data_IF_562379946707
#
_entry.id   IF_562379946707
#
_cell.length_a   1.000
_cell.length_b   1.000
_cell.length_c   1.000
_cell.angle_alpha   90.00
_cell.angle_beta   90.00
_cell.angle_gamma   90.00
#
_symmetry.space_group_name_H-M   'P 1'
#
loop_
_entity.id
_entity.type
_entity.pdbx_description
1 polymer ?
#
# COMPACT_ATOMS: atom_id res chain seq x y z
N UNK A 1 13.93 19.42 -30.05
CA UNK A 1 14.27 18.28 -28.83
C UNK A 1 13.54 17.33 -29.36
N UNK A 2 14.29 15.86 -29.75
CA UNK A 2 13.87 15.15 -31.29
C UNK A 2 12.65 14.19 -30.28
N UNK A 3 12.10 13.73 -31.47
CA UNK A 3 10.50 13.30 -31.68
C UNK A 3 11.25 12.13 -31.71
N UNK A 4 10.25 11.42 -30.92
CA UNK A 4 10.39 9.48 -30.98
C UNK A 4 9.56 9.45 -32.25
N UNK A 5 9.76 9.35 -33.47
CA UNK A 5 9.35 8.63 -34.29
C UNK A 5 9.08 7.23 -34.81
N UNK A 6 9.92 6.43 -34.15
CA UNK A 6 10.59 5.34 -34.36
C UNK A 6 9.73 4.50 -32.86
N UNK A 7 9.28 3.05 -33.56
CA UNK A 7 8.68 2.35 -32.24
C UNK A 7 10.30 1.89 -31.44
N UNK A 8 9.78 2.42 -30.26
CA UNK A 8 10.59 1.97 -29.17
C UNK A 8 10.42 -0.04 -29.04
N UNK A 9 10.95 -0.55 -29.10
CA UNK A 9 11.21 -2.05 -28.71
C UNK A 9 9.87 -2.11 -27.13
N UNK A 10 9.13 -3.72 -27.39
CA UNK A 10 8.60 -3.71 -26.22
C UNK A 10 9.06 -5.15 -25.53
N UNK A 11 9.61 -5.03 -24.68
CA UNK A 11 10.15 -6.35 -23.82
C UNK A 11 9.00 -6.52 -22.66
N UNK A 12 8.61 -7.78 -22.64
CA UNK A 12 7.77 -7.94 -21.76
C UNK A 12 8.55 -8.14 -19.87
N UNK A 13 7.72 -8.14 -18.80
CA UNK A 13 8.09 -7.75 -17.30
C UNK A 13 9.27 -8.64 -17.19
N UNK A 14 8.83 -10.14 -17.64
CA UNK A 14 9.88 -11.43 -16.71
C UNK A 14 11.21 -11.45 -18.27
N UNK A 15 10.80 -10.86 -19.31
CA UNK A 15 12.11 -10.61 -20.24
C UNK A 15 12.83 -9.69 -20.39
N UNK A 16 12.93 -8.54 -19.14
CA UNK A 16 13.47 -7.89 -18.73
C UNK A 16 14.26 -8.00 -17.49
N UNK A 17 13.27 -8.57 -17.13
CA UNK A 17 14.19 -9.18 -15.24
C UNK A 17 15.33 -10.11 -15.77
N UNK A 18 14.61 -11.21 -16.97
CA UNK A 18 15.71 -11.94 -17.17
C UNK A 18 17.03 -11.77 -17.57
N UNK A 19 17.27 -10.35 -18.74
CA UNK A 19 18.23 -9.67 -19.00
C UNK A 19 19.08 -9.33 -17.88
N UNK A 20 18.57 -8.07 -16.90
CA UNK A 20 18.95 -8.12 -15.54
C UNK A 20 19.44 -8.59 -15.15
N UNK A 21 19.05 -10.08 -14.64
CA UNK A 21 19.67 -11.38 -13.91
C UNK A 21 20.87 -11.49 -14.63
N UNK A 22 20.87 -11.69 -15.82
CA UNK A 22 22.35 -11.98 -16.94
C UNK A 22 23.63 -11.09 -16.62
N UNK A 23 23.15 -9.88 -16.56
CA UNK A 23 23.77 -8.78 -16.40
C UNK A 23 24.49 -8.48 -15.13
N UNK A 24 23.92 -9.09 -13.97
CA UNK A 24 24.52 -9.16 -12.61
C UNK A 24 23.64 -7.71 -11.82
N UNK A 25 22.58 -7.09 -12.40
CA UNK A 25 21.84 -5.94 -12.16
C UNK A 25 21.76 -6.07 -10.23
N UNK A 26 21.70 -4.94 -9.53
CA UNK A 26 21.07 -5.45 -8.13
C UNK A 26 19.74 -4.77 -8.52
N UNK A 27 18.90 -6.18 -7.54
CA UNK A 27 16.84 -5.30 -8.15
C UNK A 27 16.84 -3.93 -7.62
N UNK A 28 17.75 -3.40 -6.18
CA UNK A 28 17.75 -2.93 -5.27
C UNK A 28 17.46 -1.22 -6.27
N UNK A 29 18.34 -1.31 -6.66
CA UNK A 29 18.58 -0.11 -8.06
C UNK A 29 17.81 -0.09 -8.83
N UNK A 30 16.79 -0.85 -9.72
CA UNK A 30 15.33 -0.51 -10.48
C UNK A 30 14.34 -0.83 -9.72
N UNK A 31 13.93 -1.48 -8.41
CA UNK A 31 13.34 -0.89 -7.65
C UNK A 31 13.15 0.67 -6.89
N UNK A 32 14.19 1.65 -6.59
CA UNK A 32 14.75 2.56 -6.52
C UNK A 32 14.23 3.21 -7.67
N UNK A 33 14.41 3.08 -9.32
CA UNK A 33 13.94 3.70 -9.93
C UNK A 33 11.93 3.86 -10.18
N UNK A 34 11.77 2.22 -9.81
CA UNK A 34 10.32 2.26 -10.25
C UNK A 34 9.51 2.67 -8.80
N UNK A 35 9.87 2.98 -7.66
CA UNK A 35 9.65 3.42 -6.29
C UNK A 35 10.35 4.20 -5.67
N UNK A 36 10.65 5.73 -6.21
CA UNK A 36 11.46 6.55 -5.46
C UNK A 36 11.23 6.76 -4.20
N UNK A 37 9.95 6.95 -3.23
CA UNK A 37 10.01 7.50 -2.32
C UNK A 37 9.68 6.47 -1.05
N UNK A 38 10.72 4.63 -1.63
CA UNK A 38 10.15 3.42 -0.57
C UNK A 38 11.65 2.93 -0.68
N UNK A 39 12.15 2.61 0.42
CA UNK A 39 13.15 1.94 0.78
C UNK A 39 12.87 0.65 0.82
N UNK A 40 12.84 -0.76 0.04
CA UNK A 40 12.53 -2.13 0.46
C UNK A 40 13.65 -2.60 1.42
N UNK A 41 13.33 -3.46 2.50
CA UNK A 41 13.42 -3.54 3.75
C UNK A 41 14.93 -4.93 3.49
N UNK A 42 16.32 -4.46 4.38
CA UNK A 42 17.37 -5.49 3.81
C UNK A 42 17.11 -6.46 4.24
N UNK A 43 16.51 -7.00 5.15
CA UNK A 43 15.59 -8.92 4.89
C UNK A 43 15.79 -8.93 3.85
N UNK A 44 14.63 -8.54 2.89
CA UNK A 44 14.56 -9.04 1.90
C UNK A 44 15.66 -9.39 0.94
N UNK A 45 15.71 -10.90 0.18
CA UNK A 45 16.26 -11.96 -0.36
C UNK A 45 16.23 -10.99 -2.41
N UNK A 46 17.38 -11.25 -2.82
CA UNK A 46 17.50 -10.64 -4.41
C UNK A 46 16.30 -11.45 -5.52
N UNK A 47 15.86 -12.20 -5.20
CA UNK A 47 14.71 -13.35 -5.71
C UNK A 47 13.21 -12.70 -5.02
N UNK A 48 12.88 -12.06 -4.16
CA UNK A 48 12.37 -11.71 -3.55
C UNK A 48 11.88 -10.32 -4.21
N UNK A 49 12.77 -9.61 -4.49
CA UNK A 49 12.97 -7.83 -5.21
C UNK A 49 12.76 -8.03 -6.22
N UNK A 50 13.22 -8.52 -6.92
CA UNK A 50 12.84 -9.64 -8.42
C UNK A 50 11.56 -10.10 -8.49
N UNK A 51 10.76 -10.60 -7.66
CA UNK A 51 9.50 -10.74 -8.05
C UNK A 51 8.44 -9.85 -7.54
N UNK A 52 9.07 -8.94 -6.73
CA UNK A 52 8.29 -7.27 -6.68
C UNK A 52 8.48 -6.30 -8.18
N UNK A 53 9.67 -6.03 -8.82
CA UNK A 53 10.16 -5.63 -9.67
C UNK A 53 9.16 -6.38 -11.00
N UNK A 54 8.87 -7.56 -10.99
CA UNK A 54 7.98 -8.30 -12.30
C UNK A 54 6.49 -7.64 -11.78
N UNK A 55 6.11 -7.76 -10.09
CA UNK A 55 4.54 -7.32 -10.18
C UNK A 55 4.40 -6.28 -10.35
N UNK A 56 5.08 -5.52 -10.13
CA UNK A 56 4.92 -3.75 -10.46
C UNK A 56 5.17 -3.30 -12.04
N UNK A 57 5.91 -3.82 -12.69
CA UNK A 57 5.95 -4.07 -14.46
C UNK A 57 5.02 -4.61 -14.55
N UNK A 58 4.01 -5.22 -14.53
CA UNK A 58 3.32 -6.52 -14.77
C UNK A 58 1.62 -5.31 -14.13
N UNK A 59 1.90 -3.97 -13.36
CA UNK A 59 0.68 -3.72 -13.05
C UNK A 59 -0.22 -3.35 -14.25
N UNK A 60 -1.66 -3.63 -14.11
CA UNK A 60 -2.39 -3.01 -15.14
C UNK A 60 -1.93 -1.38 -15.20
N UNK A 61 -2.15 -0.95 -16.57
CA UNK A 61 -2.61 0.55 -16.88
C UNK A 61 -3.15 1.09 -16.14
N UNK A 62 -2.92 2.44 -15.24
CA UNK A 62 -3.54 3.16 -14.13
C UNK A 62 -5.06 3.88 -15.22
N UNK A 63 -6.00 3.97 -14.43
CA UNK A 63 -7.07 4.39 -14.88
C UNK A 63 -6.97 5.84 -14.78
N UNK A 64 -7.56 5.93 -16.38
CA UNK A 64 -7.44 7.47 -16.58
C UNK A 64 -8.67 7.88 -16.27
N UNK A 65 -8.89 9.21 -15.30
CA UNK A 65 -10.14 9.82 -14.82
C UNK A 65 -10.90 10.12 -15.98
N UNK A 66 -12.26 9.64 -15.62
CA UNK A 66 -13.49 10.15 -16.98
C UNK A 66 -13.82 11.48 -17.01
N UNK A 67 -13.95 11.96 -17.73
CA UNK A 67 -14.14 13.29 -17.96
C UNK A 67 -15.71 13.64 -18.16
N UNK A 68 -16.63 12.41 -18.10
CA UNK A 68 -18.02 12.98 -18.50
C UNK A 68 -18.72 12.71 -17.03
N UNK A 69 -17.79 12.85 -15.57
CA UNK A 69 -18.55 12.40 -14.36
C UNK A 69 -17.82 13.41 -13.48
N UNK A 70 -18.03 14.53 -12.66
CA UNK A 70 -17.30 15.35 -11.91
C UNK A 70 -18.17 16.13 -10.92
N UNK A 71 -19.51 15.60 -10.67
CA UNK A 71 -20.11 16.76 -9.51
C UNK A 71 -20.59 15.84 -8.66
N UNK A 72 -21.48 16.36 -7.48
CA UNK A 72 -22.03 15.51 -6.66
C UNK A 72 -23.09 14.81 -7.28
N UNK A 73 -23.95 15.34 -7.69
CA UNK A 73 -24.78 14.98 -8.78
C UNK A 73 -25.14 13.86 -9.79
N UNK A 74 -23.92 13.93 -10.02
CA UNK A 74 -23.73 13.33 -11.20
C UNK A 74 -23.17 11.59 -10.24
N UNK A 75 -22.18 11.65 -9.28
CA UNK A 75 -22.34 10.62 -8.13
C UNK A 75 -23.42 9.92 -7.60
N UNK A 76 -24.59 10.91 -6.94
CA UNK A 76 -25.99 10.61 -6.51
C UNK A 76 -26.63 9.64 -7.93
N UNK A 77 -26.13 10.33 -9.17
CA UNK A 77 -27.09 9.31 -10.10
C UNK A 77 -26.49 7.88 -10.45
N UNK A 78 -25.30 8.29 -10.29
CA UNK A 78 -24.16 6.60 -10.41
C UNK A 78 -25.05 6.02 -9.33
N UNK A 79 -24.91 6.47 -7.92
CA UNK A 79 -25.46 5.75 -6.22
C UNK A 79 -26.69 5.09 -6.94
N UNK A 80 -27.89 6.01 -7.53
CA UNK A 80 -29.08 5.28 -7.92
C UNK A 80 -29.25 4.35 -8.94
N UNK A 81 -28.78 4.38 -10.28
CA UNK A 81 -29.26 3.93 -11.14
C UNK A 81 -27.88 2.41 -11.38
N UNK A 82 -26.30 2.44 -10.95
CA UNK A 82 -25.47 1.89 -10.45
C UNK A 82 -26.27 0.31 -9.83
N UNK A 83 -26.52 -0.87 -10.19
CA UNK A 83 -26.94 -2.43 -9.55
C UNK A 83 -25.69 -3.44 -9.03
N UNK A 84 -24.74 -2.98 -9.20
CA UNK A 84 -23.58 -3.81 -9.23
C UNK A 84 -22.55 -2.73 -8.71
N UNK A 85 -22.18 -2.57 -7.08
CA UNK A 85 -21.23 -1.62 -6.55
C UNK A 85 -20.80 -2.14 -5.70
N UNK A 86 -19.21 -2.12 -5.83
CA UNK A 86 -18.27 -1.96 -5.19
C UNK A 86 -17.97 -1.26 -4.24
N UNK A 87 -17.88 -1.29 -3.23
CA UNK A 87 -16.97 -0.80 -1.87
C UNK A 87 -15.57 -1.22 -1.35
N UNK A 88 -15.26 0.25 -1.67
CA UNK A 88 -13.30 -0.33 -0.89
C UNK A 88 -13.82 0.26 -0.12
N UNK A 89 -13.59 0.38 1.48
CA UNK A 89 -13.07 0.81 2.75
C UNK A 89 -12.04 0.75 3.26
N UNK A 90 -11.48 1.83 4.03
CA UNK A 90 -10.40 1.42 4.71
C UNK A 90 -10.47 2.24 6.46
N UNK A 91 -9.81 2.41 7.21
CA UNK A 91 -9.54 2.90 8.80
C UNK A 91 -10.43 3.74 8.60
N UNK A 92 -10.54 4.65 7.92
CA UNK A 92 -11.92 5.79 8.04
C UNK A 92 -13.01 5.88 8.15
N UNK A 93 -13.62 4.54 7.81
CA UNK A 93 -14.95 4.32 8.11
C UNK A 93 -15.31 4.08 9.33
N UNK A 94 -13.80 3.64 9.84
CA UNK A 94 -14.24 3.49 12.20
C UNK A 94 -13.68 4.31 12.72
N UNK A 95 -12.99 5.65 12.17
CA UNK A 95 -12.28 6.86 13.15
C UNK A 95 -13.79 7.15 13.90
N UNK A 96 -14.96 7.34 13.48
CA UNK A 96 -16.01 7.94 14.06
C UNK A 96 -16.70 7.08 15.26
N UNK A 97 -16.33 5.04 15.24
CA UNK A 97 -16.45 4.46 15.96
C UNK A 97 -15.59 4.64 17.33
N UNK A 98 -14.18 5.83 17.31
CA UNK A 98 -13.41 5.79 18.56
C UNK A 98 -12.47 4.71 18.25
N UNK A 99 -12.43 4.36 16.71
CA UNK A 99 -11.35 3.48 17.03
C UNK A 99 -10.25 4.33 15.98
N UNK A 100 -9.18 4.82 16.45
CA UNK A 100 -8.52 5.45 15.57
C UNK A 100 -7.45 4.85 14.84
N UNK A 101 -7.35 5.91 13.98
CA UNK A 101 -6.49 5.48 12.35
C UNK A 101 -5.21 4.92 12.59
N UNK A 102 -4.36 4.83 11.40
CA UNK A 102 -3.09 4.42 12.00
C UNK A 102 -2.27 5.75 11.95
N UNK A 103 -2.62 6.88 11.07
CA UNK A 103 -1.43 7.60 9.98
C UNK A 103 -1.89 9.14 10.61
N UNK A 104 -3.31 9.47 11.36
CA UNK A 104 -3.36 11.13 11.90
C UNK A 104 -2.44 11.11 12.99
N UNK A 105 -2.61 12.54 13.21
CA UNK A 105 -1.69 13.04 14.47
C UNK A 105 -2.08 12.67 15.57
N UNK A 106 -2.77 11.63 15.96
CA UNK A 106 -3.24 11.18 17.13
C UNK A 106 -3.30 9.85 16.70
N UNK A 107 -3.24 9.06 15.81
CA UNK A 107 -3.46 7.89 15.52
C UNK A 107 -2.03 7.21 16.15
N UNK A 108 -2.81 5.70 16.20
CA UNK A 108 -1.99 5.27 16.89
C UNK A 108 -0.03 5.01 16.41
N UNK A 109 0.02 5.30 15.34
CA UNK A 109 1.67 5.23 15.04
C UNK A 109 2.55 6.29 15.96
N UNK A 110 1.63 7.07 16.11
CA UNK A 110 2.20 8.24 16.83
C UNK A 110 2.22 8.38 18.60
N UNK A 111 1.34 6.98 19.25
CA UNK A 111 1.43 7.02 20.60
C UNK A 111 2.29 5.74 20.84
N UNK A 112 2.53 4.42 20.29
CA UNK A 112 3.23 3.16 19.60
C UNK A 112 4.79 3.96 19.73
N UNK A 113 5.53 4.55 19.13
CA UNK A 113 6.44 5.45 18.72
C UNK A 113 7.42 6.02 20.22
N UNK A 114 6.11 6.44 20.87
CA UNK A 114 6.27 6.98 22.49
C UNK A 114 6.69 5.45 23.19
N UNK A 115 5.61 4.75 23.67
CA UNK A 115 5.60 3.59 24.28
C UNK A 115 6.50 2.60 23.83
N UNK A 116 6.84 2.18 22.83
CA UNK A 116 8.09 0.81 22.08
C UNK A 116 9.31 2.01 21.19
N UNK A 117 10.10 2.82 21.25
CA UNK A 117 10.59 3.41 21.02
C UNK A 117 11.87 2.75 19.61
N UNK A 118 12.19 1.42 20.21
CA UNK A 118 12.19 0.25 19.27
C UNK A 118 11.81 0.14 18.07
N UNK A 119 10.52 0.37 17.88
CA UNK A 119 10.07 0.07 16.38
C UNK A 119 10.48 0.79 15.61
N UNK A 120 10.95 0.45 14.78
CA UNK A 120 11.73 0.87 13.71
C UNK A 120 10.99 1.78 12.92
N UNK A 121 9.29 1.33 12.51
CA UNK A 121 8.44 2.37 11.68
C UNK A 121 7.06 1.25 12.35
N UNK A 122 6.15 2.25 12.49
CA UNK A 122 4.83 1.73 12.83
C UNK A 122 4.21 0.19 12.53
N UNK A 123 4.61 -0.03 11.23
CA UNK A 123 3.86 -1.40 10.50
C UNK A 123 4.83 -1.96 10.61
N UNK A 124 6.01 -2.37 11.46
CA UNK A 124 6.60 -3.30 11.89
C UNK A 124 5.39 -3.95 13.40
N UNK A 125 4.54 -3.26 13.81
CA UNK A 125 3.67 -3.97 14.45
C UNK A 125 3.14 -4.93 13.97
N UNK A 126 2.85 -4.97 12.40
CA UNK A 126 2.40 -6.15 11.81
C UNK A 126 3.61 -6.89 11.38
N UNK A 127 4.79 -6.92 11.16
CA UNK A 127 5.52 -7.33 10.78
C UNK A 127 5.67 -9.13 11.50
N UNK A 128 5.79 -9.85 10.99
CA UNK A 128 5.98 -11.43 11.52
C UNK A 128 7.05 -11.85 11.97
N UNK A 129 8.41 -10.88 11.90
CA UNK A 129 9.81 -11.19 12.09
C UNK A 129 9.78 -9.93 13.55
N UNK A 130 9.43 -9.20 13.51
CA UNK A 130 8.96 -8.47 14.47
C UNK A 130 8.28 -9.13 15.75
N UNK A 131 7.15 -9.42 15.44
CA UNK A 131 6.04 -10.40 16.41
C UNK A 131 6.80 -11.42 17.23
N UNK A 132 7.67 -11.90 16.44
CA UNK A 132 7.56 -13.46 17.03
C UNK A 132 9.35 -12.85 17.62
N UNK A 133 10.07 -11.55 17.81
CA UNK A 133 11.10 -10.77 18.16
C UNK A 133 10.31 -10.12 19.87
N UNK A 134 9.29 -9.55 19.57
CA UNK A 134 8.60 -9.02 20.54
C UNK A 134 6.90 -8.61 20.23
N UNK A 135 6.67 -9.28 20.88
CA UNK A 135 4.62 -9.11 20.35
C UNK A 135 4.47 -8.55 21.62
N UNK A 136 4.75 -7.93 22.42
CA UNK A 136 4.36 -6.84 23.34
C UNK A 136 3.41 -5.46 22.50
N UNK A 137 3.97 -4.68 21.61
CA UNK A 137 3.76 -3.90 21.06
C UNK A 137 2.10 -3.81 20.66
N UNK A 138 1.93 -5.31 19.72
CA UNK A 138 0.61 -5.82 19.08
C UNK A 138 -0.34 -5.85 19.66
N UNK A 139 0.09 -7.05 21.13
CA UNK A 139 -0.96 -6.95 21.95
C UNK A 139 -1.64 -5.86 23.15
N UNK A 140 -0.39 -5.11 23.23
CA UNK A 140 -1.10 -3.40 23.68
C UNK A 140 -2.12 -2.76 22.99
N UNK A 141 -2.02 -2.98 21.19
CA UNK A 141 -2.39 -2.37 20.32
C UNK A 141 -4.21 -3.39 20.21
N UNK A 142 -3.85 -4.51 20.32
CA UNK A 142 -5.54 -5.42 19.75
C UNK A 142 -5.96 -5.07 20.92
N UNK A 143 -5.54 -4.94 22.14
CA UNK A 143 -6.50 -4.80 23.29
C UNK A 143 -6.84 -3.73 23.03
N UNK A 144 -7.20 -2.04 22.44
CA UNK A 144 -7.28 -1.08 22.17
C UNK A 144 -8.49 -0.85 20.87
N UNK A 145 -8.31 -2.00 20.31
CA UNK A 145 -9.32 -2.45 19.35
C UNK A 145 -10.29 -3.72 19.25
N UNK A 146 -10.22 -4.05 20.45
CA UNK A 146 -10.93 -5.78 20.66
C UNK A 146 -12.09 -5.89 19.98
N UNK A 147 -12.86 -6.63 19.09
CA UNK A 147 -14.06 -6.08 19.02
C UNK A 147 -14.86 -6.38 20.52
N UNK A 148 -16.26 -5.53 20.43
CA UNK A 148 -17.53 -6.11 21.26
C UNK A 148 -17.45 -4.55 22.06
N UNK A 149 -16.53 -3.50 21.82
CA UNK A 149 -16.67 -2.34 23.01
C UNK A 149 -17.03 -1.07 21.93
N UNK A 150 -16.96 -1.42 20.73
CA UNK A 150 -17.42 -0.17 19.56
C UNK A 150 -19.03 -0.73 18.69
N UNK A 151 -19.08 0.70 18.41
CA UNK A 151 -20.90 0.86 17.63
C UNK A 151 -20.31 1.23 16.24
N UNK A 152 -21.04 0.34 14.95
CA UNK A 152 -20.71 0.54 13.88
C UNK A 152 -21.26 2.09 13.19
N UNK A 153 -20.46 2.72 12.46
CA UNK A 153 -20.81 4.06 12.25
C UNK A 153 -22.06 4.33 11.17
N UNK A 154 -22.47 5.41 10.60
CA UNK A 154 -22.98 5.54 9.59
C UNK A 154 -22.53 5.03 8.07
N UNK A 155 -21.27 4.65 7.98
CA UNK A 155 -20.63 4.49 6.94
C UNK A 155 -20.88 2.99 6.43
N UNK A 156 -21.03 2.32 7.81
CA UNK A 156 -21.36 0.40 7.76
C UNK A 156 -22.49 0.31 7.60
#
# INVERSE_FOLDING_TARGET
SSSDWTPRPRIGPYTFVQQHLMLGTDPRTILKDLLPETIPPPELDDMTLWQIVINILSEPPKRKKRKDINTIDDAVKLLQECKKIMVLTGAGVSVSCGIPDFRSRDGIYARLAVDFPDLPDPQAMFDIEYFRKDPRPFFKFAKEIYPGQFQPSLCH
#
